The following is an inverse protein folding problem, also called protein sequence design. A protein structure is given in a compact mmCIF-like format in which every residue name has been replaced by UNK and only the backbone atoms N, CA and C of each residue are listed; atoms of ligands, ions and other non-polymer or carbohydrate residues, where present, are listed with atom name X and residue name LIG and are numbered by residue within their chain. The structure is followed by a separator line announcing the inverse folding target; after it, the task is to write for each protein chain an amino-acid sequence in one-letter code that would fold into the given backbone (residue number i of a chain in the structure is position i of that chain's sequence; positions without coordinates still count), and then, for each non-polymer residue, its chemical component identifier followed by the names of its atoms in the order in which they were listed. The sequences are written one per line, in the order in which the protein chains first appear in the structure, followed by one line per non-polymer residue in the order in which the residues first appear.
data_IF_556824163366
#
_entry.id   IF_556824163366
#
_cell.length_a   1.000
_cell.length_b   1.000
_cell.length_c   1.000
_cell.angle_alpha   90.00
_cell.angle_beta   90.00
_cell.angle_gamma   90.00
#
_symmetry.space_group_name_H-M   'P 1'
#
loop_
_entity.id
_entity.type
_entity.pdbx_description
1 polymer ?
#
# COMPACT_ATOMS: atom_id res chain seq x y z
N UNK A 1 -15.65 -14.55 24.98
CA UNK A 1 -16.46 -13.15 24.52
C UNK A 1 -14.91 -12.48 25.01
N UNK A 2 -14.42 -12.03 23.46
CA UNK A 2 -13.64 -10.97 23.58
C UNK A 2 -14.30 -9.52 24.46
N UNK A 3 -13.19 -9.08 25.58
CA UNK A 3 -13.43 -8.03 26.44
C UNK A 3 -13.29 -7.09 25.36
N UNK A 4 -13.39 -6.16 24.92
CA UNK A 4 -13.87 -5.03 24.26
C UNK A 4 -12.92 -3.78 25.30
N UNK A 5 -11.87 -3.43 24.81
CA UNK A 5 -10.44 -2.33 25.59
C UNK A 5 -11.91 -0.96 25.56
N UNK A 6 -11.49 -0.38 26.59
CA UNK A 6 -12.76 1.50 26.90
C UNK A 6 -12.09 1.91 25.75
N UNK A 7 -10.97 2.14 24.82
CA UNK A 7 -10.46 2.62 24.30
C UNK A 7 -11.52 2.54 22.44
N UNK A 8 -11.67 1.08 22.23
CA UNK A 8 -12.51 0.72 21.02
C UNK A 8 -13.47 1.04 21.24
N UNK A 9 -14.44 0.76 22.32
CA UNK A 9 -15.68 1.62 22.36
C UNK A 9 -15.86 2.54 22.04
N UNK A 10 -14.50 3.72 22.45
CA UNK A 10 -14.97 4.95 22.21
C UNK A 10 -14.34 5.10 21.26
N UNK A 11 -14.09 4.44 20.15
CA UNK A 11 -13.18 4.65 18.70
C UNK A 11 -14.41 4.11 17.95
N UNK A 12 -15.23 3.08 18.28
CA UNK A 12 -16.28 2.70 17.33
C UNK A 12 -17.63 3.92 17.36
N UNK A 13 -17.50 4.62 18.69
CA UNK A 13 -19.00 5.47 19.12
C UNK A 13 -18.71 6.88 17.88
N UNK A 14 -17.74 7.20 17.61
CA UNK A 14 -17.09 8.39 16.68
C UNK A 14 -17.87 8.73 15.59
N UNK A 15 -18.42 10.10 16.02
CA UNK A 15 -19.00 10.46 14.54
C UNK A 15 -18.70 10.57 13.16
N UNK A 16 -17.43 10.79 13.23
CA UNK A 16 -16.62 10.72 11.82
C UNK A 16 -15.38 9.47 11.02
N UNK A 17 -16.06 8.94 10.00
CA UNK A 17 -15.41 7.94 9.64
C UNK A 17 -13.95 8.66 8.81
N UNK A 18 -12.69 8.18 9.38
CA UNK A 18 -11.56 8.87 8.66
C UNK A 18 -11.46 8.52 7.04
N UNK A 19 -10.54 9.01 6.49
CA UNK A 19 -10.12 8.72 5.03
C UNK A 19 -9.83 7.41 4.96
N UNK A 20 -8.70 7.14 5.64
CA UNK A 20 -8.30 5.62 6.04
C UNK A 20 -8.83 4.23 6.20
N UNK A 21 -9.64 4.27 7.12
CA UNK A 21 -11.40 3.56 7.75
C UNK A 21 -11.79 3.41 6.24
N UNK A 22 -12.31 4.56 5.81
CA UNK A 22 -12.83 3.97 3.90
C UNK A 22 -12.70 3.21 3.27
N UNK A 23 -10.96 3.78 3.32
CA UNK A 23 -10.28 3.14 1.96
C UNK A 23 -10.19 1.40 2.82
N UNK A 24 -9.56 1.11 3.70
CA UNK A 24 -9.17 -0.03 4.21
C UNK A 24 -10.52 -0.78 4.59
N UNK A 25 -11.84 -0.26 4.50
CA UNK A 25 -13.12 -0.58 4.38
C UNK A 25 -13.85 -1.49 2.82
N UNK A 26 -12.92 -0.65 1.83
CA UNK A 26 -13.11 -0.67 0.68
C UNK A 26 -12.27 -1.99 0.01
N UNK A 27 -10.50 -1.96 0.72
CA UNK A 27 -9.68 -3.07 0.28
C UNK A 27 -10.18 -4.22 0.48
N UNK A 28 -10.85 -4.18 2.55
CA UNK A 28 -11.77 -5.52 2.76
C UNK A 28 -12.52 -6.19 1.99
N UNK A 29 -13.24 -5.53 0.93
CA UNK A 29 -14.67 -5.71 0.47
C UNK A 29 -13.57 -6.24 -0.98
N UNK A 30 -12.48 -5.90 -1.96
CA UNK A 30 -11.93 -5.76 -2.93
C UNK A 30 -10.95 -6.89 -3.16
N UNK A 31 -10.38 -7.17 -1.90
CA UNK A 31 -9.18 -7.72 -1.91
C UNK A 31 -9.77 -9.14 -1.79
N UNK A 32 -9.30 -10.25 -2.70
CA UNK A 32 -10.13 -11.97 -2.74
C UNK A 32 -8.64 -12.74 -1.66
N UNK A 33 -9.27 -12.07 -0.37
CA UNK A 33 -8.39 -12.92 0.84
C UNK A 33 -8.33 -14.39 1.12
N UNK A 34 -9.46 -15.05 0.53
CA UNK A 34 -9.03 -16.14 0.64
C UNK A 34 -8.46 -17.15 -0.38
N UNK A 35 -8.39 -16.09 -1.31
CA UNK A 35 -7.00 -16.84 -2.26
C UNK A 35 -5.78 -16.66 -2.63
N UNK A 36 -5.99 -15.43 -1.88
CA UNK A 36 -4.47 -15.49 -1.34
C UNK A 36 -4.08 -16.26 -0.12
N UNK A 37 -4.85 -15.94 0.76
CA UNK A 37 -4.38 -16.94 1.90
C UNK A 37 -3.98 -18.73 1.33
N UNK A 38 -5.05 -19.36 0.39
CA UNK A 38 -4.34 -20.50 -0.08
C UNK A 38 -3.39 -20.93 -1.22
N UNK A 39 -3.24 -19.60 -1.74
CA UNK A 39 -1.63 -19.11 -2.49
C UNK A 39 -0.32 -19.31 -1.46
N UNK A 40 -0.54 -18.87 -0.22
CA UNK A 40 0.63 -18.26 0.55
C UNK A 40 0.42 -20.06 1.58
N UNK A 41 -0.46 -20.73 1.78
CA UNK A 41 -0.85 -21.74 2.94
C UNK A 41 0.07 -22.49 2.70
N UNK A 42 0.19 -22.82 1.69
CA UNK A 42 1.36 -24.08 2.07
C UNK A 42 2.96 -23.93 2.67
N UNK A 43 3.11 -22.75 2.01
CA UNK A 43 4.69 -22.15 2.50
C UNK A 43 4.63 -21.77 4.11
N UNK A 44 3.05 -21.18 4.39
CA UNK A 44 3.25 -20.51 6.12
C UNK A 44 3.45 -22.35 6.63
N UNK A 45 4.71 -21.97 7.65
CA UNK A 45 4.45 -23.73 8.51
C UNK A 45 3.61 -23.37 9.75
N UNK A 46 3.12 -24.33 10.28
CA UNK A 46 2.70 -24.29 11.34
C UNK A 46 3.23 -25.45 12.74
N UNK A 47 4.59 -25.74 12.08
CA UNK A 47 5.25 -26.52 13.29
C UNK A 47 6.50 -25.98 13.70
N UNK A 48 6.57 -26.29 15.22
CA UNK A 48 7.71 -26.06 16.00
C UNK A 48 7.81 -24.52 16.81
N UNK A 49 8.21 -24.97 17.98
CA UNK A 49 8.07 -23.71 18.76
C UNK A 49 6.67 -22.89 19.09
N UNK A 50 6.43 -21.38 19.22
CA UNK A 50 6.01 -20.53 19.61
C UNK A 50 4.80 -20.90 18.40
N UNK A 51 3.34 -20.50 18.34
CA UNK A 51 2.59 -20.39 17.29
C UNK A 51 2.47 -18.96 16.28
N UNK A 52 2.79 -19.68 15.18
CA UNK A 52 2.49 -18.51 14.12
C UNK A 52 1.50 -17.91 14.71
N UNK A 53 1.78 -16.26 14.11
CA UNK A 53 0.30 -15.65 13.89
C UNK A 53 -0.44 -16.13 12.87
N UNK A 54 -2.05 -15.59 13.20
CA UNK A 54 -3.11 -16.13 11.36
C UNK A 54 -1.94 -15.76 10.73
N UNK A 55 -2.13 -16.32 9.15
CA UNK A 55 -1.62 -15.92 8.07
C UNK A 55 -2.73 -14.90 7.66
N UNK A 56 -3.94 -14.44 7.89
CA UNK A 56 -4.78 -13.69 7.67
C UNK A 56 -4.32 -12.46 8.57
N UNK A 57 -3.76 -12.52 9.11
CA UNK A 57 -3.26 -11.43 10.15
C UNK A 57 -1.87 -11.13 9.37
N UNK A 58 -1.04 -11.66 9.18
CA UNK A 58 0.27 -11.39 8.35
C UNK A 58 0.11 -10.74 6.81
N UNK A 59 -0.89 -11.40 6.44
CA UNK A 59 -0.99 -10.97 4.68
C UNK A 59 -2.12 -9.34 4.69
N UNK A 60 -2.62 -8.94 6.02
CA UNK A 60 -3.27 -7.63 5.43
C UNK A 60 -2.18 -6.86 6.36
N UNK A 61 -1.61 -7.21 7.38
CA UNK A 61 -0.07 -6.51 7.69
C UNK A 61 0.63 -5.87 6.54
N UNK A 62 1.10 -7.21 5.77
CA UNK A 62 2.15 -7.00 4.55
C UNK A 62 1.10 -6.16 3.14
N UNK A 63 -0.26 -6.41 3.39
CA UNK A 63 -0.20 -5.23 2.45
C UNK A 63 -0.85 -3.93 2.60
N UNK A 64 -1.16 -3.89 3.86
CA UNK A 64 -0.76 -2.28 4.49
C UNK A 64 0.47 -1.68 4.35
N UNK A 65 1.21 -2.50 4.79
CA UNK A 65 3.01 -1.79 4.51
C UNK A 65 3.09 -1.58 2.90
N UNK A 66 2.59 -1.75 1.84
CA UNK A 66 2.47 -1.60 0.28
C UNK A 66 1.60 -0.49 0.74
N UNK A 67 0.37 -0.71 0.62
CA UNK A 67 -0.55 0.61 0.70
C UNK A 67 -0.12 2.33 0.79
N UNK A 68 0.70 1.97 2.58
CA UNK A 68 1.00 2.96 3.19
C UNK A 68 2.62 3.61 2.87
N UNK A 69 3.15 2.56 2.22
CA UNK A 69 4.63 3.28 1.78
C UNK A 69 5.79 2.36 3.07
N UNK A 70 5.08 1.47 4.47
CA UNK A 70 5.71 1.99 5.59
C UNK A 70 6.67 0.75 5.94
N UNK A 71 7.83 1.09 6.37
CA UNK A 71 8.64 0.11 6.92
C UNK A 71 8.76 -0.85 7.77
N UNK A 72 9.20 -2.11 8.22
CA UNK A 72 8.75 -2.38 9.48
C UNK A 72 8.56 -2.64 10.36
N UNK A 73 9.70 -1.52 10.88
CA UNK A 73 9.47 -0.99 12.51
C UNK A 73 8.33 0.39 12.49
N UNK A 74 8.05 0.96 11.11
CA UNK A 74 6.73 2.31 11.18
C UNK A 74 5.52 1.21 11.51
N UNK A 75 5.24 -0.42 10.71
CA UNK A 75 4.22 -1.33 10.21
C UNK A 75 3.76 -1.33 12.27
N UNK A 76 5.24 -1.50 12.41
CA UNK A 76 4.57 -2.26 14.12
C UNK A 76 4.27 -1.17 15.15
N UNK A 77 4.94 -0.13 15.21
CA UNK A 77 4.44 1.31 15.24
C UNK A 77 3.25 1.47 15.33
N UNK A 78 2.77 1.19 13.97
CA UNK A 78 1.38 1.65 13.40
C UNK A 78 0.09 1.26 14.23
N UNK A 79 0.85 -0.75 13.98
CA UNK A 79 -0.20 -1.33 14.63
C UNK A 79 -0.60 -0.93 16.52
N UNK A 80 0.56 -0.58 16.82
CA UNK A 80 0.45 -0.17 18.26
C UNK A 80 -0.52 0.96 18.29
N UNK A 81 -0.49 1.98 17.71
CA UNK A 81 -0.61 4.07 17.94
C UNK A 81 -2.04 4.01 17.04
N UNK A 82 -2.60 3.18 15.96
CA UNK A 82 -2.91 3.43 14.98
C UNK A 82 -4.38 2.05 14.81
N UNK A 83 -5.52 2.76 15.49
CA UNK A 83 -6.37 1.88 16.25
C UNK A 83 -6.69 1.23 14.65
N UNK A 84 -7.32 2.20 13.63
CA UNK A 84 -7.62 1.41 12.44
C UNK A 84 -7.14 0.52 11.57
N UNK A 85 -5.84 0.78 11.80
CA UNK A 85 -4.68 -0.37 11.25
C UNK A 85 -4.86 -1.48 11.68
N UNK A 86 -4.82 -1.51 13.37
CA UNK A 86 -4.83 -2.68 14.55
C UNK A 86 -6.42 -3.15 14.28
N UNK A 87 -7.11 -2.85 13.90
CA UNK A 87 -8.38 -3.74 14.04
C UNK A 87 -8.62 -4.25 12.23
N UNK A 88 -8.42 -3.44 11.13
CA UNK A 88 -8.36 -4.43 9.85
C UNK A 88 -7.11 -5.28 10.09
N UNK A 89 -6.23 -5.25 10.38
CA UNK A 89 -5.23 -6.21 10.67
C UNK A 89 -5.83 -8.11 11.80
N UNK A 90 -7.12 -7.50 12.56
CA UNK A 90 -7.69 -8.23 13.37
C UNK A 90 -7.03 -8.30 14.66
N UNK A 91 -6.60 -7.21 14.64
CA UNK A 91 -5.40 -7.04 15.82
C UNK A 91 -6.56 -6.64 17.27
N UNK A 92 -5.66 -7.17 18.40
CA UNK A 92 -6.32 -6.05 19.71
C UNK A 92 -5.64 -6.00 20.54
N UNK A 93 -4.82 -4.95 21.44
CA UNK A 93 -4.01 -4.80 22.40
C UNK A 93 -4.37 -5.73 23.95
N UNK A 94 -5.49 -6.11 23.74
CA UNK A 94 -5.96 -6.38 25.54
C UNK A 94 -6.04 -7.82 25.16
N UNK A 95 -6.36 -8.86 24.16
CA UNK A 95 -6.43 -10.07 23.78
C UNK A 95 -5.40 -10.48 22.91
N UNK A 96 -4.37 -9.56 22.17
CA UNK A 96 -3.65 -10.35 21.24
C UNK A 96 -2.65 -10.07 21.23
N UNK A 97 -0.85 -10.19 20.99
CA UNK A 97 0.55 -9.83 20.78
C UNK A 97 0.65 -9.17 19.25
N UNK A 98 0.85 -8.14 19.55
CA UNK A 98 1.20 -7.05 18.08
C UNK A 98 2.34 -8.25 17.49
N UNK A 99 2.30 -8.51 16.44
CA UNK A 99 3.47 -8.61 15.69
C UNK A 99 5.16 -7.56 15.34
N UNK A 100 6.05 -7.70 16.22
CA UNK A 100 7.05 -7.33 15.73
C UNK A 100 7.80 -7.16 14.59
N UNK A 101 8.23 -5.98 14.52
CA UNK A 101 9.74 -5.71 13.05
C UNK A 101 10.02 -7.04 12.56
N UNK A 102 10.62 -7.54 13.68
CA UNK A 102 11.08 -8.84 12.77
C UNK A 102 10.70 -10.15 12.64
N UNK A 103 8.83 -10.30 13.32
CA UNK A 103 8.21 -11.14 12.57
C UNK A 103 7.59 -10.49 11.01
N UNK A 104 7.46 -9.03 11.46
CA UNK A 104 6.81 -8.53 10.40
C UNK A 104 7.54 -9.04 9.08
N UNK A 105 9.21 -8.97 9.07
CA UNK A 105 10.74 -9.03 8.04
C UNK A 105 10.18 -10.95 7.85
N UNK A 106 10.11 -11.64 8.48
CA UNK A 106 10.17 -12.80 8.18
C UNK A 106 9.15 -13.28 7.35
N UNK A 107 7.91 -12.34 7.04
CA UNK A 107 6.94 -12.91 6.53
C UNK A 107 7.12 -12.55 5.13
N UNK A 108 7.56 -11.28 5.41
CA UNK A 108 8.13 -11.12 3.75
C UNK A 108 9.17 -11.47 3.47
N UNK A 109 10.24 -11.81 3.80
CA UNK A 109 10.81 -12.76 3.08
C UNK A 109 10.62 -14.35 2.58
N UNK A 110 9.52 -14.73 3.58
CA UNK A 110 9.07 -16.06 3.20
C UNK A 110 8.70 -15.71 2.16
N UNK A 111 7.63 -14.50 1.71
CA UNK A 111 7.02 -14.62 0.47
C UNK A 111 8.28 -14.05 -1.08
N UNK A 112 9.22 -13.52 -0.37
CA UNK A 112 10.45 -13.55 -1.25
C UNK A 112 10.97 -15.02 -1.95
N UNK A 113 11.14 -15.58 -1.12
CA UNK A 113 11.87 -16.86 -0.92
C UNK A 113 11.09 -18.26 -1.98
N UNK A 114 9.66 -17.76 -1.74
CA UNK A 114 8.98 -18.26 -2.65
C UNK A 114 8.40 -18.20 -3.89
N UNK A 115 8.73 -16.45 -4.37
CA UNK A 115 9.02 -16.17 -5.62
C UNK A 115 7.10 -15.51 -5.19
N UNK A 116 6.31 -15.19 -4.53
CA UNK A 116 4.67 -15.56 -4.02
C UNK A 116 4.31 -13.76 -4.43
N UNK A 117 5.18 -12.86 -4.53
CA UNK A 117 4.55 -11.59 -5.00
C UNK A 117 4.11 -11.61 -6.14
N UNK A 118 4.63 -12.08 -7.12
CA UNK A 118 3.75 -12.12 -8.41
C UNK A 118 2.79 -12.72 -8.81
N UNK A 119 2.42 -14.06 -8.12
CA UNK A 119 1.82 -14.99 -7.69
C UNK A 119 0.15 -14.51 -7.24
N UNK A 120 0.74 -13.52 -6.18
CA UNK A 120 -0.43 -12.57 -5.42
C UNK A 120 -0.92 -11.99 -6.06
N UNK A 121 -0.36 -11.02 -6.80
CA UNK A 121 -0.33 -10.02 -7.77
C UNK A 121 -1.67 -10.46 -9.20
N UNK A 122 -1.18 -11.35 -9.65
CA UNK A 122 -2.23 -12.11 -10.85
C UNK A 122 -3.33 -12.69 -10.62
N UNK A 123 -3.31 -13.00 -8.90
CA UNK A 123 -4.43 -13.57 -8.58
C UNK A 123 -5.53 -12.61 -8.31
N UNK A 124 -4.88 -11.18 -7.46
CA UNK A 124 -5.77 -10.22 -7.75
C UNK A 124 -6.16 -9.33 -8.57
N UNK A 125 -5.32 -9.31 -9.87
CA UNK A 125 -5.65 -9.01 -11.29
C UNK A 125 -6.77 -9.90 -11.58
N UNK A 126 -6.31 -11.14 -11.99
CA UNK A 126 -7.67 -12.23 -11.84
C UNK A 126 -9.16 -12.07 -11.15
N UNK A 127 -9.14 -11.81 -10.60
CA UNK A 127 -10.18 -11.52 -9.36
C UNK A 127 -11.11 -10.08 -9.97
N UNK A 128 -10.32 -9.28 -10.03
CA UNK A 128 -10.87 -8.04 -10.68
C UNK A 128 -10.68 -7.96 -11.80
N UNK A 129 -10.58 -8.86 -12.93
CA UNK A 129 -10.93 -8.96 -14.08
C UNK A 129 -12.23 -9.86 -14.07
N UNK A 130 -12.57 -10.76 -13.72
CA UNK A 130 -13.28 -11.60 -13.32
C UNK A 130 -15.07 -10.88 -12.68
N UNK A 131 -14.68 -9.55 -12.03
CA UNK A 131 -15.13 -8.59 -11.70
C UNK A 131 -15.70 -7.02 -12.53
N UNK A 132 -15.30 -7.53 -13.77
CA UNK A 132 -15.02 -6.05 -14.46
C UNK A 132 -14.69 -4.85 -14.23
N UNK A 133 -14.14 -4.77 -12.55
CA UNK A 133 -13.53 -3.92 -12.58
C UNK A 133 -11.84 -2.97 -12.81
N UNK A 134 -11.39 -4.04 -13.83
CA UNK A 134 -10.28 -3.88 -14.66
C UNK A 134 -10.69 -2.84 -16.13
N UNK A 135 -10.17 -1.77 -15.76
CA UNK A 135 -10.05 -1.32 -17.32
C UNK A 135 -9.33 -1.95 -18.24
N UNK A 136 -10.01 -2.60 -19.24
CA UNK A 136 -9.59 -3.45 -20.46
C UNK A 136 -9.34 -2.95 -21.59
N UNK A 137 -9.20 -1.20 -21.62
CA UNK A 137 -8.71 -0.09 -22.86
C UNK A 137 -8.79 1.42 -22.28
N UNK A 138 -7.83 1.89 -22.67
CA UNK A 138 -7.83 3.05 -22.67
C UNK A 138 -6.44 3.55 -22.02
N UNK A 139 -5.96 4.36 -22.83
CA UNK A 139 -4.54 5.52 -23.10
C UNK A 139 -4.02 5.97 -21.97
N UNK A 140 -3.38 5.66 -20.77
CA UNK A 140 -2.91 6.37 -20.00
C UNK A 140 -1.68 7.62 -20.48
N UNK A 141 -2.00 9.04 -20.17
CA UNK A 141 -1.39 9.90 -20.58
C UNK A 141 -0.97 10.84 -19.15
N UNK A 142 0.21 10.49 -19.75
CA UNK A 142 0.89 11.18 -17.79
C UNK A 142 1.57 12.29 -18.94
N UNK A 143 1.73 13.72 -17.99
CA UNK A 143 2.68 14.94 -18.70
C UNK A 143 3.87 14.86 -17.18
N UNK A 144 4.97 14.69 -17.79
CA UNK A 144 6.22 15.08 -16.84
C UNK A 144 6.68 16.48 -17.06
N UNK A 145 7.05 17.26 -16.47
CA UNK A 145 7.73 18.46 -16.40
C UNK A 145 9.86 17.87 -16.39
N UNK A 146 10.07 18.12 -17.32
CA UNK A 146 11.53 18.27 -17.46
C UNK A 146 12.12 19.84 -17.27
N UNK A 147 12.24 20.33 -15.84
CA UNK A 147 13.04 21.53 -15.38
C UNK A 147 14.33 21.47 -15.98
N UNK A 148 14.32 22.91 -16.72
CA UNK A 148 16.00 23.61 -17.03
C UNK A 148 15.99 24.75 -16.32
N UNK A 149 17.24 25.13 -16.37
CA UNK A 149 18.03 26.43 -15.57
C UNK A 149 17.17 27.16 -16.48
N UNK A 150 16.49 28.09 -16.11
CA UNK A 150 15.98 29.43 -16.54
C UNK A 150 17.23 30.79 -16.85
N UNK A 151 18.30 30.53 -16.27
CA UNK A 151 19.44 31.07 -16.32
C UNK A 151 20.37 31.65 -17.37
N UNK A 152 20.25 32.89 -18.05
CA UNK A 152 20.69 33.13 -19.07
C UNK A 152 22.87 33.34 -19.35
N UNK A 153 23.12 32.66 -17.60
CA UNK A 153 24.34 32.92 -16.68
C UNK A 153 25.51 32.08 -18.12
N UNK A 154 25.09 30.97 -19.15
CA UNK A 154 25.63 30.42 -19.58
C UNK A 154 26.85 30.87 -20.34
N UNK A 155 27.69 30.22 -20.71
CA UNK A 155 28.69 30.89 -21.74
C UNK A 155 28.24 31.33 -23.10
N UNK A 156 27.28 31.09 -23.57
CA UNK A 156 26.69 31.34 -24.81
C UNK A 156 25.63 32.55 -24.60
N UNK A 157 25.14 32.73 -23.29
CA UNK A 157 24.34 34.12 -22.68
C UNK A 157 22.78 34.23 -23.15
N UNK A 158 22.48 33.02 -23.59
CA UNK A 158 21.18 32.40 -24.31
C UNK A 158 20.40 31.35 -23.66
N UNK A 159 18.80 31.28 -23.28
CA UNK A 159 18.08 29.89 -23.21
C UNK A 159 18.14 28.80 -24.01
N UNK A 160 18.21 27.85 -23.82
CA UNK A 160 17.50 26.91 -24.54
C UNK A 160 16.57 26.98 -25.47
N UNK A 161 16.78 26.96 -27.29
CA UNK A 161 15.55 27.12 -28.09
C UNK A 161 14.79 26.41 -28.11
N UNK A 162 14.60 25.30 -27.60
CA UNK A 162 13.77 24.02 -27.64
C UNK A 162 13.34 23.87 -26.41
N UNK A 163 13.50 24.80 -24.93
CA UNK A 163 12.82 25.07 -24.07
C UNK A 163 11.74 26.02 -23.82
N UNK A 164 10.41 25.59 -23.04
CA UNK A 164 9.41 26.68 -23.26
C UNK A 164 9.21 26.73 -22.04
N UNK A 165 8.36 28.18 -21.41
CA UNK A 165 7.58 28.48 -20.01
C UNK A 165 6.23 27.91 -20.15
N UNK A 166 6.30 26.45 -19.46
CA UNK A 166 5.06 25.99 -19.09
C UNK A 166 4.27 26.16 -17.74
N UNK A 167 3.25 25.99 -17.71
CA UNK A 167 2.54 26.53 -15.71
C UNK A 167 1.61 25.04 -15.68
N UNK A 168 2.20 24.87 -14.16
CA UNK A 168 1.67 23.82 -13.10
C UNK A 168 0.53 24.19 -12.19
N UNK A 169 -0.73 24.20 -12.21
CA UNK A 169 -1.54 25.15 -11.55
C UNK A 169 -0.94 26.37 -11.24
N UNK A 170 -0.23 26.73 -10.40
CA UNK A 170 0.12 28.63 -9.90
C UNK A 170 1.51 28.72 -10.22
N UNK A 171 2.44 27.36 -10.60
CA UNK A 171 3.73 27.64 -10.37
C UNK A 171 3.99 27.87 -12.16
N UNK A 172 5.25 28.29 -12.33
CA UNK A 172 5.68 28.77 -13.94
C UNK A 172 7.27 27.99 -13.61
N UNK A 173 7.07 26.91 -14.79
CA UNK A 173 8.56 26.13 -14.82
C UNK A 173 9.08 26.49 -16.41
N UNK A 174 10.08 26.85 -16.46
CA UNK A 174 10.98 26.89 -17.99
C UNK A 174 11.66 25.28 -18.10
N UNK A 175 11.64 24.52 -19.41
CA UNK A 175 11.65 23.27 -19.41
C UNK A 175 10.90 22.63 -20.49
N UNK A 176 10.98 21.23 -20.80
CA UNK A 176 10.49 20.25 -21.80
C UNK A 176 8.96 19.98 -20.94
N UNK A 177 7.70 19.70 -21.91
CA UNK A 177 6.80 18.93 -21.27
C UNK A 177 6.79 18.09 -22.25
N UNK A 178 7.02 16.59 -21.52
CA UNK A 178 7.82 15.12 -22.02
C UNK A 178 5.71 14.52 -21.43
N UNK A 179 4.84 14.25 -22.71
CA UNK A 179 3.59 13.35 -22.19
C UNK A 179 4.38 11.57 -23.09
N UNK A 180 4.02 10.58 -22.11
CA UNK A 180 3.88 9.61 -22.25
C UNK A 180 2.66 8.80 -22.30
N UNK A 181 2.20 8.23 -23.38
CA UNK A 181 0.95 7.09 -23.61
C UNK A 181 1.67 6.16 -23.46
N UNK A 182 0.18 5.45 -23.07
CA UNK A 182 0.37 3.51 -22.34
C UNK A 182 -0.69 3.13 -22.79
N UNK A 183 -0.88 2.11 -24.05
CA UNK A 183 -1.91 1.97 -24.36
C UNK A 183 -1.98 0.11 -23.85
#
# INVERSE_FOLDING_TARGET
MDQMSFSDAEYRTKRKQTRREKFLAEMDKVIPWKRLEKRIAPFYRKTGGRPPYPLSVMLRIHLMQHWYGMSDPAMEDALYEITSMRQFAGLSLSTGRIPDETTILHFRHLLEEHQLGQALFDEVRSFLGERGLLLKSGTIVDASLIDAPSSTKNREGKRDPEMHQTRKGNQWYFGMKMHIGVD
#
